data_IF_560079371416
#
_entry.id   IF_560079371416
#
_cell.length_a   1.000
_cell.length_b   1.000
_cell.length_c   1.000
_cell.angle_alpha   90.00
_cell.angle_beta   90.00
_cell.angle_gamma   90.00
#
_symmetry.space_group_name_H-M   'P 1'
#
loop_
_entity.id
_entity.type
_entity.pdbx_description
1 polymer ?
#
# COMPACT_ATOMS: atom_id res chain seq x y z
N UNK A 1 -0.97 -5.17 1.51
CA UNK A 1 -2.54 -5.07 0.98
C UNK A 1 -2.95 -3.71 0.32
N UNK A 2 -4.41 -4.54 -0.64
CA UNK A 2 -4.40 -3.04 -1.07
C UNK A 2 -5.45 -2.49 -0.28
N UNK A 3 -5.70 -0.70 0.21
CA UNK A 3 -6.35 -0.84 0.66
C UNK A 3 -7.78 -0.48 -0.20
N UNK A 4 -8.54 -0.94 0.66
CA UNK A 4 -9.74 -1.51 0.71
C UNK A 4 -10.83 0.02 1.47
N UNK A 5 -11.40 0.70 0.79
CA UNK A 5 -12.58 1.66 1.15
C UNK A 5 -12.78 3.12 1.61
N UNK A 6 -12.01 4.09 1.24
CA UNK A 6 -12.59 5.51 1.81
C UNK A 6 -14.18 5.26 1.72
N UNK A 7 -14.79 5.59 2.94
CA UNK A 7 -16.10 5.57 3.37
C UNK A 7 -16.83 7.02 3.09
N UNK A 8 -17.51 7.14 2.41
CA UNK A 8 -18.12 8.66 2.09
C UNK A 8 -19.52 8.51 2.29
N UNK A 9 -19.79 9.73 3.41
CA UNK A 9 -21.05 10.19 3.43
C UNK A 9 -21.73 10.74 2.64
N UNK A 10 -22.40 10.56 1.85
CA UNK A 10 -23.41 12.06 1.03
C UNK A 10 -24.54 12.32 1.61
N UNK A 11 -24.82 13.27 1.83
CA UNK A 11 -26.11 14.04 2.60
C UNK A 11 -26.48 14.69 1.44
N UNK A 12 -27.48 14.14 0.84
CA UNK A 12 -29.01 14.06 0.45
C UNK A 12 -30.06 13.36 1.24
N UNK A 13 -30.48 13.71 2.47
CA UNK A 13 -31.11 12.52 2.91
C UNK A 13 -30.51 11.49 3.88
N UNK A 14 -30.00 11.72 4.73
CA UNK A 14 -29.67 10.54 5.96
C UNK A 14 -29.18 8.83 5.52
N UNK A 15 -28.27 9.19 4.80
CA UNK A 15 -27.66 7.66 4.05
C UNK A 15 -26.21 7.92 4.16
N UNK A 16 -25.71 6.78 5.04
CA UNK A 16 -24.73 6.25 5.00
C UNK A 16 -24.00 5.46 3.68
N UNK A 17 -23.00 5.82 3.06
CA UNK A 17 -22.47 5.06 1.99
C UNK A 17 -21.07 4.59 2.00
N UNK A 18 -20.67 3.45 1.34
CA UNK A 18 -19.03 3.25 1.84
C UNK A 18 -18.82 2.66 -0.14
N UNK A 19 -17.92 3.38 -0.14
CA UNK A 19 -17.26 3.44 -1.48
C UNK A 19 -15.43 2.74 -1.54
N UNK A 20 -15.10 1.98 -2.32
CA UNK A 20 -13.92 1.86 -2.77
C UNK A 20 -12.79 3.24 -3.05
N UNK A 21 -11.49 3.09 -3.05
CA UNK A 21 -10.56 4.13 -3.65
C UNK A 21 -10.90 4.61 -4.83
N UNK A 22 -11.72 3.80 -5.91
CA UNK A 22 -11.97 3.72 -7.30
C UNK A 22 -13.53 3.75 -7.16
N UNK A 23 -14.26 4.59 -6.37
CA UNK A 23 -15.70 4.77 -6.30
C UNK A 23 -16.87 3.19 -6.65
N UNK A 24 -16.19 2.20 -6.38
CA UNK A 24 -17.07 1.29 -6.17
C UNK A 24 -18.07 1.00 -5.03
N UNK A 25 -19.32 0.58 -4.85
CA UNK A 25 -19.65 0.70 -3.77
C UNK A 25 -19.64 -0.54 -3.20
N UNK A 26 -19.67 -0.61 -1.67
CA UNK A 26 -19.28 -1.41 -0.79
C UNK A 26 -20.00 -1.72 0.12
N UNK A 27 -21.14 -2.15 -0.28
CA UNK A 27 -22.33 -2.49 0.40
C UNK A 27 -22.73 -3.94 1.09
N UNK A 28 -21.97 -4.58 1.18
CA UNK A 28 -21.54 -5.19 1.76
C UNK A 28 -20.81 -5.46 3.37
N UNK A 29 -20.23 -4.54 3.64
CA UNK A 29 -20.30 -4.39 5.26
C UNK A 29 -21.52 -3.57 5.87
N UNK A 30 -22.27 -4.65 6.20
CA UNK A 30 -23.65 -4.10 6.78
C UNK A 30 -23.52 -3.32 8.42
N UNK A 31 -22.72 -3.95 9.12
CA UNK A 31 -22.22 -3.93 10.73
C UNK A 31 -21.56 -2.73 10.18
N UNK A 32 -20.49 -2.28 9.45
CA UNK A 32 -20.01 -1.06 9.77
C UNK A 32 -20.79 0.19 8.94
N UNK A 33 -21.80 -0.76 8.31
CA UNK A 33 -22.64 1.32 7.67
C UNK A 33 -23.77 1.15 8.80
N UNK A 34 -24.10 0.13 9.48
CA UNK A 34 -24.73 0.34 10.55
C UNK A 34 -24.52 1.08 12.03
N UNK A 35 -23.18 0.92 11.98
CA UNK A 35 -22.39 1.92 13.06
C UNK A 35 -22.16 3.60 12.75
N UNK A 36 -22.31 3.40 11.61
CA UNK A 36 -22.31 4.82 11.10
C UNK A 36 -23.67 5.21 10.99
N UNK A 37 -24.56 5.14 11.02
CA UNK A 37 -25.83 5.29 11.00
C UNK A 37 -26.74 5.76 12.20
N UNK A 38 -25.80 4.69 13.47
CA UNK A 38 -25.95 4.68 14.32
C UNK A 38 -25.38 6.53 15.45
N UNK A 39 -24.31 7.00 14.44
CA UNK A 39 -23.63 7.88 15.07
C UNK A 39 -23.90 9.39 14.02
N UNK A 40 -24.70 9.19 12.94
CA UNK A 40 -25.50 10.26 12.50
C UNK A 40 -25.65 11.60 13.51
N UNK A 41 -26.31 11.19 14.25
CA UNK A 41 -26.84 12.70 15.52
C UNK A 41 -25.76 12.90 15.81
N UNK A 42 -24.38 12.57 16.22
CA UNK A 42 -23.02 13.43 16.39
C UNK A 42 -22.68 14.19 15.57
N UNK A 43 -23.60 14.33 14.43
CA UNK A 43 -22.23 14.88 13.41
C UNK A 43 -23.50 16.06 12.99
N UNK A 44 -22.78 17.60 12.80
CA UNK A 44 -23.47 18.57 12.34
C UNK A 44 -23.42 19.03 10.98
N UNK A 45 -22.55 18.15 10.51
CA UNK A 45 -21.90 18.12 8.95
C UNK A 45 -21.77 16.63 8.18
N UNK A 46 -21.86 16.80 7.15
CA UNK A 46 -21.81 16.08 6.16
C UNK A 46 -20.25 15.45 6.19
N UNK A 47 -19.88 14.47 6.35
CA UNK A 47 -18.60 14.38 6.72
C UNK A 47 -18.03 12.58 6.07
N UNK A 48 -16.64 12.77 5.12
CA UNK A 48 -15.95 11.93 4.34
C UNK A 48 -14.59 11.21 5.90
N UNK A 49 -14.87 9.79 5.67
CA UNK A 49 -14.30 8.97 6.56
C UNK A 49 -13.22 8.04 5.91
N UNK A 50 -11.82 8.12 6.30
CA UNK A 50 -11.05 7.87 5.05
C UNK A 50 -10.34 6.62 6.30
N UNK A 51 -10.54 5.36 5.02
CA UNK A 51 -9.98 3.96 6.37
C UNK A 51 -9.56 2.38 5.47
N UNK A 52 -9.21 1.91 6.22
CA UNK A 52 -8.99 0.61 5.32
C UNK A 52 -9.43 -0.54 6.34
N UNK A 53 -10.33 -1.43 5.48
CA UNK A 53 -11.21 -2.18 5.66
C UNK A 53 -10.25 -3.89 5.82
N UNK A 54 -10.49 -4.47 7.24
CA UNK A 54 -9.10 -5.21 7.86
C UNK A 54 -10.37 -6.41 7.66
N UNK A 55 -9.73 -7.37 7.61
CA UNK A 55 -10.58 -9.04 8.52
C UNK A 55 -9.42 -9.99 8.55
N UNK A 56 -9.36 -10.80 9.59
CA UNK A 56 -8.72 -11.95 9.85
C UNK A 56 -7.99 -12.65 8.80
N UNK A 57 -8.84 -13.23 7.84
CA UNK A 57 -8.93 -13.70 6.45
C UNK A 57 -8.58 -12.70 5.16
N UNK A 58 -7.96 -12.29 4.87
CA UNK A 58 -8.12 -11.16 3.76
C UNK A 58 -8.05 -12.23 2.38
N UNK A 59 -8.30 -12.92 2.45
CA UNK A 59 -8.45 -14.37 1.24
C UNK A 59 -10.07 -14.22 1.22
N UNK A 60 -10.56 -14.46 2.18
CA UNK A 60 -11.81 -14.59 2.35
C UNK A 60 -13.04 -13.35 2.30
N UNK A 61 -12.19 -12.05 2.90
CA UNK A 61 -12.63 -10.40 2.48
C UNK A 61 -12.59 -10.63 1.19
N UNK A 62 -11.86 -11.09 0.32
CA UNK A 62 -11.31 -9.78 -0.90
C UNK A 62 -12.31 -11.14 -1.64
N UNK A 63 -12.91 -12.43 -1.37
CA UNK A 63 -13.92 -13.15 -2.37
C UNK A 63 -15.10 -12.64 -1.83
N UNK A 64 -15.58 -12.35 -0.40
CA UNK A 64 -16.55 -12.06 -0.52
C UNK A 64 -16.92 -10.19 -0.48
N UNK A 65 -16.57 -9.13 -1.05
CA UNK A 65 -16.46 -7.84 -1.43
C UNK A 65 -16.93 -8.03 -2.64
N UNK A 66 -16.73 -8.87 -3.07
CA UNK A 66 -17.19 -9.70 -4.78
C UNK A 66 -18.49 -9.72 -4.98
N UNK A 67 -18.72 -10.55 -3.99
CA UNK A 67 -20.22 -11.23 -4.28
C UNK A 67 -21.44 -10.35 -3.93
N UNK A 68 -22.22 -11.28 -4.76
CA UNK A 68 -23.70 -10.38 -4.67
C UNK A 68 -24.84 -11.17 -4.29
N UNK A 69 -24.49 -10.66 -3.17
CA UNK A 69 -25.16 -10.87 -1.29
C UNK A 69 -24.89 -12.17 -0.97
N UNK A 70 -25.09 -11.89 0.62
CA UNK A 70 -24.74 -13.23 1.50
C UNK A 70 -23.56 -12.75 1.85
N UNK A 71 -22.81 -12.10 1.47
CA UNK A 71 -21.21 -11.77 2.39
C UNK A 71 -21.02 -12.00 3.56
N UNK A 72 -20.31 -12.46 4.21
CA UNK A 72 -19.84 -12.89 5.76
C UNK A 72 -18.71 -11.91 6.17
N UNK A 73 -18.83 -10.81 6.53
CA UNK A 73 -18.03 -9.78 6.59
C UNK A 73 -18.39 -9.05 8.06
N UNK A 74 -19.07 -10.09 9.26
CA UNK A 74 -19.24 -9.18 10.30
C UNK A 74 -18.07 -9.10 11.49
N UNK A 75 -17.15 -9.75 10.98
CA UNK A 75 -15.79 -9.68 11.60
C UNK A 75 -15.52 -8.78 10.87
N UNK A 76 -15.02 -7.83 10.44
CA UNK A 76 -14.29 -7.33 9.36
C UNK A 76 -14.56 -5.88 10.36
N UNK A 77 -13.29 -5.45 10.44
CA UNK A 77 -12.98 -3.69 11.04
C UNK A 77 -12.56 -2.99 10.10
N UNK A 78 -13.24 -1.84 10.36
CA UNK A 78 -12.67 -0.38 9.43
C UNK A 78 -11.82 0.23 10.80
N UNK A 79 -10.65 0.45 9.96
CA UNK A 79 -9.25 1.10 10.30
C UNK A 79 -9.29 2.90 9.80
N UNK A 80 -10.07 3.33 10.79
CA UNK A 80 -9.66 5.18 10.01
C UNK A 80 -8.75 5.28 10.66
N UNK A 81 -8.29 6.34 9.27
CA UNK A 81 -6.88 7.03 9.53
C UNK A 81 -6.84 8.50 9.65
N UNK A 82 -8.10 8.90 8.79
CA UNK A 82 -8.57 10.87 8.46
C UNK A 82 -10.01 10.83 8.44
N UNK A 83 -10.15 12.14 8.35
CA UNK A 83 -11.64 12.34 8.02
C UNK A 83 -11.51 14.00 7.40
N UNK A 84 -12.51 14.06 7.20
CA UNK A 84 -13.31 15.62 5.94
C UNK A 84 -14.25 15.93 6.03
N UNK A 85 -14.71 17.26 5.79
CA UNK A 85 -15.96 17.27 5.51
C UNK A 85 -16.22 17.47 4.42
N UNK A 86 -17.53 16.52 3.86
CA UNK A 86 -17.80 16.44 2.54
C UNK A 86 -17.68 17.55 1.33
N UNK A 87 -17.69 18.70 1.60
CA UNK A 87 -18.00 19.75 1.01
C UNK A 87 -16.24 20.39 0.53
N UNK A 88 -15.42 19.86 1.57
CA UNK A 88 -13.99 19.66 1.17
C UNK A 88 -13.21 18.75 0.03
N UNK A 89 -13.92 17.50 0.53
CA UNK A 89 -13.86 16.30 -0.67
C UNK A 89 -14.13 16.76 -2.03
N UNK A 90 -15.52 17.56 -1.97
CA UNK A 90 -16.02 17.64 -3.06
C UNK A 90 -14.70 18.23 -4.12
N UNK A 91 -14.63 19.50 -3.30
CA UNK A 91 -13.33 20.42 -3.88
C UNK A 91 -12.24 20.19 -4.23
N UNK A 92 -11.88 18.90 -3.75
CA UNK A 92 -10.70 18.44 -4.17
C UNK A 92 -9.93 17.75 -2.98
N UNK A 93 -9.97 18.43 -1.56
CA UNK A 93 -9.39 18.29 -0.55
C UNK A 93 -9.46 19.02 0.42
N UNK A 94 -9.17 18.86 1.82
CA UNK A 94 -9.34 20.04 2.97
C UNK A 94 -8.17 20.80 3.46
N UNK A 95 -8.11 22.25 3.85
CA UNK A 95 -7.11 23.02 4.04
C UNK A 95 -7.04 22.93 5.75
N UNK A 96 -7.85 22.08 5.91
CA UNK A 96 -7.65 21.59 7.38
C UNK A 96 -5.96 20.83 7.56
N UNK A 97 -5.08 20.92 8.59
CA UNK A 97 -3.92 20.24 8.92
C UNK A 97 -4.57 19.01 9.31
N UNK A 98 -3.51 17.58 9.60
CA UNK A 98 -3.56 16.52 9.88
C UNK A 98 -3.77 16.53 11.48
N UNK A 99 -3.59 17.54 12.30
CA UNK A 99 -3.84 17.33 13.97
C UNK A 99 -5.33 18.09 13.95
N UNK A 100 -6.01 18.87 12.96
CA UNK A 100 -7.58 19.32 13.17
C UNK A 100 -8.07 18.38 12.74
N UNK A 101 -7.79 17.36 11.57
CA UNK A 101 -8.85 16.16 11.33
C UNK A 101 -8.43 15.03 11.95
N UNK A 102 -7.55 14.90 12.53
CA UNK A 102 -7.59 13.83 14.29
C UNK A 102 -8.41 14.32 15.21
N UNK A 103 -8.14 15.66 15.69
CA UNK A 103 -9.27 16.18 16.55
C UNK A 103 -11.09 16.00 16.28
N UNK A 104 -11.09 16.22 15.23
CA UNK A 104 -12.36 16.34 14.43
C UNK A 104 -12.50 14.57 14.70
N UNK A 105 -11.57 13.61 14.20
CA UNK A 105 -12.19 12.23 14.06
C UNK A 105 -12.32 11.16 15.07
N UNK A 106 -11.66 12.09 16.64
CA UNK A 106 -11.78 11.68 17.75
C UNK A 106 -12.51 12.35 18.31
N UNK A 107 -13.69 13.19 17.90
CA UNK A 107 -14.67 13.87 18.64
C UNK A 107 -15.80 12.77 18.78
N UNK A 108 -15.65 11.75 17.98
CA UNK A 108 -16.69 10.52 17.10
C UNK A 108 -16.81 9.23 18.16
N UNK A 109 -17.79 8.76 18.88
CA UNK A 109 -17.69 7.67 18.97
C UNK A 109 -18.25 6.64 18.39
N UNK A 110 -17.44 5.66 18.01
CA UNK A 110 -17.59 4.41 16.86
C UNK A 110 -17.87 3.85 17.47
N UNK A 111 -18.95 2.68 17.11
CA UNK A 111 -19.28 1.27 17.39
C UNK A 111 -18.10 0.10 17.22
N UNK A 112 -17.64 -0.99 17.79
CA UNK A 112 -17.02 -2.54 17.95
C UNK A 112 -16.24 -2.46 16.84
N UNK A 113 -17.03 -2.28 15.59
CA UNK A 113 -16.51 -2.16 14.12
C UNK A 113 -15.50 -1.48 13.32
N UNK A 114 -15.68 -0.14 14.07
CA UNK A 114 -14.38 0.94 13.42
C UNK A 114 -13.83 1.08 14.79
N UNK A 115 -12.47 1.10 14.00
CA UNK A 115 -11.14 1.65 15.52
C UNK A 115 -10.46 2.77 14.62
N UNK A 116 -9.87 3.41 15.65
CA UNK A 116 -8.60 4.96 15.08
C UNK A 116 -7.57 4.12 14.79
N UNK A 117 -6.83 4.41 14.01
CA UNK A 117 -5.64 4.37 13.52
C UNK A 117 -4.74 5.01 14.99
N UNK A 118 -4.49 4.11 15.30
CA UNK A 118 -3.03 4.94 16.52
C UNK A 118 -2.22 6.40 15.58
N UNK A 119 -1.87 7.03 16.52
CA UNK A 119 -1.14 8.22 15.78
C UNK A 119 0.13 8.98 16.75
N UNK A 120 1.69 9.09 16.76
CA UNK A 120 2.30 9.16 17.46
C UNK A 120 3.23 10.42 16.69
N UNK A 121 2.90 11.62 17.81
CA UNK A 121 3.83 12.63 17.17
C UNK A 121 5.29 12.62 17.86
N UNK A 122 5.90 12.87 16.29
CA UNK A 122 7.48 13.06 16.30
C UNK A 122 8.11 13.93 16.21
N UNK A 123 9.10 14.32 16.59
CA UNK A 123 10.18 15.18 15.95
C UNK A 123 11.58 14.59 14.89
N UNK A 124 11.57 14.31 13.82
CA UNK A 124 12.30 13.38 13.28
C UNK A 124 13.76 14.48 13.20
N UNK A 125 13.90 15.67 13.11
CA UNK A 125 14.50 16.92 13.36
C UNK A 125 15.92 16.77 14.17
N UNK A 126 15.55 15.51 15.31
CA UNK A 126 17.01 15.19 16.07
C UNK A 126 17.17 13.87 16.07
N UNK A 127 18.04 13.14 16.49
CA UNK A 127 18.40 12.03 16.91
C UNK A 127 17.35 10.87 17.84
N UNK A 128 17.00 11.98 18.69
CA UNK A 128 16.18 10.95 20.19
C UNK A 128 14.86 10.72 19.33
N UNK A 129 14.17 11.93 18.30
CA UNK A 129 13.12 11.36 17.63
C UNK A 129 13.13 10.68 16.12
N UNK A 130 14.95 10.75 15.51
CA UNK A 130 15.10 9.46 14.46
C UNK A 130 14.79 8.14 15.44
N UNK A 131 15.52 8.00 16.61
CA UNK A 131 15.15 6.62 17.26
C UNK A 131 14.14 5.81 16.99
N UNK A 132 13.14 7.34 18.23
CA UNK A 132 11.57 6.87 18.87
C UNK A 132 11.31 6.39 17.31
N UNK A 133 10.93 7.15 15.95
CA UNK A 133 10.52 6.33 15.22
C UNK A 133 11.11 5.50 14.91
N UNK A 134 12.65 4.96 14.43
CA UNK A 134 12.77 3.43 14.29
C UNK A 134 12.20 2.73 15.23
N UNK A 135 12.49 2.68 16.30
CA UNK A 135 11.96 1.74 17.54
C UNK A 135 10.30 1.49 17.02
N UNK A 136 9.38 2.27 16.89
CA UNK A 136 8.07 2.18 16.43
C UNK A 136 7.67 1.92 15.19
N UNK A 137 8.49 2.09 14.18
CA UNK A 137 8.44 1.00 12.88
C UNK A 137 8.82 -0.23 12.87
N UNK A 138 9.66 -0.51 14.07
CA UNK A 138 9.72 -2.00 14.19
C UNK A 138 8.69 -2.52 14.72
N UNK A 139 8.37 -2.46 16.35
CA UNK A 139 7.13 -2.27 16.77
C UNK A 139 5.90 -2.66 16.14
N UNK A 140 5.79 -1.47 15.28
CA UNK A 140 4.47 -2.10 14.39
C UNK A 140 4.95 -3.22 13.23
N UNK A 141 5.95 -3.52 12.67
CA UNK A 141 6.41 -4.53 11.87
C UNK A 141 6.41 -5.64 12.48
N UNK A 142 6.91 -6.15 13.83
CA UNK A 142 6.62 -6.94 14.91
C UNK A 142 4.98 -7.67 15.14
N UNK A 143 4.28 -6.39 15.22
CA UNK A 143 2.64 -6.90 15.13
C UNK A 143 2.24 -7.22 13.82
N UNK A 144 2.92 -7.63 12.65
CA UNK A 144 2.61 -7.73 11.46
C UNK A 144 1.89 -6.44 10.79
N UNK A 145 1.80 -5.53 10.91
CA UNK A 145 1.62 -4.46 10.30
C UNK A 145 2.49 -4.30 8.75
N UNK A 146 2.21 -3.70 7.96
CA UNK A 146 3.03 -3.57 6.23
C UNK A 146 3.77 -2.56 6.70
N UNK A 147 4.13 -1.94 7.70
CA UNK A 147 4.92 -0.38 7.78
C UNK A 147 3.92 0.83 8.89
N UNK A 148 4.56 2.06 8.39
CA UNK A 148 4.15 3.21 8.98
C UNK A 148 3.95 4.26 7.93
N UNK A 149 2.51 4.95 7.91
CA UNK A 149 2.55 6.30 7.26
C UNK A 149 2.50 7.32 8.18
N UNK A 150 4.02 8.13 7.30
CA UNK A 150 4.33 9.42 7.81
C UNK A 150 4.08 10.71 7.19
N UNK A 151 3.24 11.24 8.20
CA UNK A 151 2.36 12.72 7.49
C UNK A 151 2.68 13.80 8.73
N UNK A 152 3.29 14.88 7.75
CA UNK A 152 3.63 16.16 8.46
C UNK A 152 2.50 16.81 8.85
N UNK A 153 2.46 17.61 10.59
CA UNK A 153 1.71 18.13 11.56
C UNK A 153 1.06 18.92 10.83
N UNK A 154 1.49 20.14 9.59
CA UNK A 154 0.65 20.93 9.02
C UNK A 154 0.11 20.50 7.74
N UNK A 155 0.07 19.26 7.55
CA UNK A 155 -0.33 18.54 6.39
C UNK A 155 -1.96 18.64 6.01
N UNK A 156 -2.00 19.11 4.75
CA UNK A 156 -3.81 18.96 4.14
C UNK A 156 -4.01 17.81 3.86
N UNK A 157 -5.45 17.66 3.39
CA UNK A 157 -5.97 16.38 2.65
C UNK A 157 -5.80 16.53 1.13
N UNK A 158 -5.41 16.26 0.10
CA UNK A 158 -5.48 16.26 -0.77
C UNK A 158 -6.40 14.89 -1.54
N UNK A 159 -7.22 15.05 -2.44
CA UNK A 159 -7.89 13.64 -3.03
C UNK A 159 -7.08 13.47 -4.12
N UNK A 160 -5.65 12.94 -4.03
CA UNK A 160 -4.75 12.62 -5.08
C UNK A 160 -3.61 12.08 -4.51
N UNK A 161 -2.59 11.41 -5.37
CA UNK A 161 -1.69 11.20 -4.76
C UNK A 161 -0.53 12.85 -4.37
N UNK A 162 -0.19 12.43 -3.02
CA UNK A 162 0.87 13.50 -2.28
C UNK A 162 2.23 13.05 -1.62
N UNK A 163 2.77 13.90 -1.56
CA UNK A 163 3.90 13.88 -0.59
C UNK A 163 3.80 13.94 0.41
N UNK A 164 2.82 14.36 1.05
CA UNK A 164 2.51 14.78 2.77
C UNK A 164 1.90 13.35 3.18
N UNK A 165 2.05 12.43 2.37
CA UNK A 165 2.17 11.00 3.02
C UNK A 165 2.75 9.96 2.30
N UNK A 166 3.64 9.77 3.27
CA UNK A 166 5.37 8.41 3.09
C UNK A 166 4.67 7.74 3.49
N UNK A 167 4.45 6.24 2.51
CA UNK A 167 4.66 4.75 3.22
C UNK A 167 6.03 4.79 3.33
N UNK A 168 6.23 4.65 4.74
CA UNK A 168 7.52 3.52 5.18
C UNK A 168 7.45 2.25 5.32
N UNK A 169 7.41 1.40 5.11
CA UNK A 169 7.64 -0.18 4.98
C UNK A 169 8.95 -0.97 4.84
N UNK A 170 9.17 -1.93 5.34
CA UNK A 170 10.71 -2.86 5.06
C UNK A 170 10.35 -3.30 3.62
N UNK A 171 11.89 -3.60 2.89
CA UNK A 171 12.03 -4.04 1.71
C UNK A 171 13.20 -5.30 1.78
N UNK A 172 13.03 -6.24 1.16
CA UNK A 172 14.39 -6.55 1.11
C UNK A 172 15.34 -6.31 -0.07
N UNK A 173 16.38 -7.00 -0.30
CA UNK A 173 17.54 -6.57 -1.29
C UNK A 173 17.97 -8.11 -1.52
N UNK A 174 18.06 -8.78 -2.62
CA UNK A 174 18.31 -10.04 -3.39
C UNK A 174 19.15 -10.07 -4.64
N UNK A 175 20.19 -10.62 -4.29
CA UNK A 175 20.36 -10.82 -5.73
C UNK A 175 20.74 -12.17 -6.84
N UNK A 176 20.67 -11.77 -7.68
CA UNK A 176 19.71 -12.82 -8.73
C UNK A 176 20.49 -13.25 -10.13
N UNK A 177 20.13 -13.87 -10.64
CA UNK A 177 21.64 -13.89 -12.28
C UNK A 177 20.23 -14.00 -13.14
N UNK A 178 20.27 -13.13 -14.11
CA UNK A 178 19.82 -12.84 -15.41
C UNK A 178 19.56 -13.81 -16.18
N UNK A 179 18.89 -14.70 -16.60
CA UNK A 179 18.81 -15.56 -17.34
C UNK A 179 18.00 -15.34 -18.78
N UNK A 180 17.22 -14.83 -18.70
CA UNK A 180 16.78 -13.96 -20.34
C UNK A 180 16.08 -12.77 -20.01
N UNK A 181 15.95 -12.11 -21.31
CA UNK A 181 15.18 -10.62 -21.08
C UNK A 181 13.91 -10.39 -22.34
N UNK A 182 13.34 -9.91 -21.66
CA UNK A 182 11.77 -9.66 -22.27
C UNK A 182 11.21 -8.19 -22.94
N UNK A 183 11.09 -8.38 -24.26
CA UNK A 183 10.80 -7.13 -24.69
C UNK A 183 9.94 -6.33 -24.32
N UNK A 184 9.94 -4.67 -23.99
CA UNK A 184 8.46 -4.05 -23.15
C UNK A 184 7.43 -4.54 -24.33
N UNK A 185 6.55 -3.63 -23.80
CA UNK A 185 4.89 -3.12 -24.51
C UNK A 185 4.80 -2.07 -24.89
N UNK A 186 3.78 -2.02 -25.93
CA UNK A 186 3.45 -0.25 -25.56
C UNK A 186 4.66 0.94 -26.11
N UNK A 187 4.41 1.76 -25.41
CA UNK A 187 5.67 2.48 -25.28
C UNK A 187 7.29 1.90 -25.32
N UNK A 188 6.93 0.94 -25.03
CA UNK A 188 8.33 0.35 -24.61
C UNK A 188 8.89 -0.96 -25.86
N UNK A 189 8.38 -0.74 -26.99
CA UNK A 189 8.11 -1.90 -28.11
C UNK A 189 9.63 -1.31 -28.58
N UNK A 190 10.90 -2.61 -28.64
CA UNK A 190 12.15 -2.23 -29.06
C UNK A 190 13.19 -1.79 -28.18
N UNK A 191 12.59 -2.38 -27.09
CA UNK A 191 13.21 -1.51 -25.74
C UNK A 191 12.95 -3.13 -24.86
N UNK A 192 13.83 -2.73 -23.43
CA UNK A 192 14.27 -3.59 -22.41
C UNK A 192 12.53 -3.69 -21.67
N UNK A 193 11.66 -4.63 -22.04
CA UNK A 193 10.50 -4.69 -20.75
C UNK A 193 10.72 -5.12 -19.77
N UNK A 194 11.59 -6.31 -19.21
CA UNK A 194 11.65 -6.99 -17.92
C UNK A 194 12.69 -7.90 -18.07
N UNK A 195 13.72 -8.07 -16.99
CA UNK A 195 15.21 -8.72 -16.88
C UNK A 195 14.28 -10.01 -16.26
N UNK A 196 14.61 -11.18 -16.81
CA UNK A 196 13.84 -12.67 -16.19
C UNK A 196 15.01 -13.25 -15.33
N UNK A 197 14.95 -13.03 -13.89
CA UNK A 197 15.82 -13.11 -13.28
C UNK A 197 15.31 -14.59 -12.06
N UNK A 198 16.66 -15.35 -12.32
CA UNK A 198 16.82 -16.36 -11.26
C UNK A 198 17.97 -16.58 -9.87
N UNK A 199 17.82 -17.30 -8.95
CA UNK A 199 18.70 -17.59 -8.05
C UNK A 199 18.16 -17.91 -6.72
N UNK A 200 19.03 -18.35 -5.54
CA UNK A 200 18.54 -18.76 -4.25
C UNK A 200 19.09 -17.51 -3.53
N UNK A 201 18.67 -17.41 -2.25
CA UNK A 201 18.63 -16.21 -1.28
C UNK A 201 17.58 -17.25 -0.17
N UNK A 202 18.71 -17.16 1.19
CA UNK A 202 17.90 -17.99 2.15
C UNK A 202 17.24 -18.99 2.26
N UNK A 203 17.94 -20.24 1.03
CA UNK A 203 17.54 -21.12 0.75
C UNK A 203 15.92 -21.56 -0.01
N UNK A 204 15.58 -20.75 -0.29
CA UNK A 204 14.82 -20.01 -1.12
C UNK A 204 15.36 -20.00 -2.64
N UNK A 205 14.54 -20.67 -3.75
CA UNK A 205 14.96 -20.82 -5.12
C UNK A 205 14.03 -19.56 -5.44
N UNK A 206 14.11 -18.71 -5.98
CA UNK A 206 14.08 -17.25 -6.69
C UNK A 206 13.71 -17.24 -7.44
N UNK A 207 12.08 -17.04 -8.64
CA UNK A 207 11.81 -16.78 -10.35
C UNK A 207 11.36 -15.86 -10.10
N UNK A 208 11.77 -14.82 -11.33
CA UNK A 208 10.83 -13.27 -11.00
C UNK A 208 11.22 -12.69 -12.45
N UNK A 209 10.32 -11.72 -12.62
CA UNK A 209 10.26 -10.72 -13.71
C UNK A 209 10.77 -9.55 -13.47
N UNK A 210 11.73 -8.37 -13.63
CA UNK A 210 12.25 -7.26 -12.82
C UNK A 210 11.68 -6.16 -13.95
N UNK A 211 10.39 -5.43 -13.74
CA UNK A 211 10.24 -4.50 -14.82
C UNK A 211 10.36 -2.74 -14.73
N UNK A 212 10.62 -3.06 -13.07
CA UNK A 212 10.62 -1.76 -12.47
C UNK A 212 11.60 -1.58 -11.98
N UNK A 213 11.83 -0.14 -11.60
CA UNK A 213 13.34 0.49 -11.31
C UNK A 213 14.43 1.16 -12.96
N UNK A 214 13.58 0.53 -13.70
CA UNK A 214 14.47 0.43 -15.18
C UNK A 214 13.72 2.14 -15.78
N UNK A 215 14.86 3.05 -15.84
CA UNK A 215 14.34 4.36 -16.56
C UNK A 215 14.46 4.23 -17.96
N UNK A 216 13.72 5.20 -18.52
CA UNK A 216 13.69 5.23 -20.40
C UNK A 216 15.11 5.25 -20.92
N UNK A 217 16.33 5.12 -20.17
CA UNK A 217 17.69 5.39 -20.85
C UNK A 217 18.10 3.80 -20.52
N UNK A 218 18.27 3.44 -19.41
CA UNK A 218 18.24 2.34 -19.28
C UNK A 218 17.62 1.30 -20.17
N UNK A 219 16.70 1.24 -20.28
CA UNK A 219 16.10 0.04 -21.45
C UNK A 219 16.07 0.06 -22.50
N UNK A 220 16.86 1.54 -23.13
CA UNK A 220 17.16 1.27 -24.54
C UNK A 220 18.44 0.77 -24.47
N UNK A 221 19.57 1.38 -23.37
CA UNK A 221 20.86 0.86 -23.49
C UNK A 221 20.82 -0.56 -23.36
N UNK A 222 20.35 -1.21 -22.14
CA UNK A 222 20.03 -2.44 -22.05
C UNK A 222 19.56 -3.63 -22.76
N UNK A 223 18.68 -2.88 -24.14
CA UNK A 223 17.82 -3.65 -24.99
C UNK A 223 18.89 -4.04 -25.93
N UNK A 224 20.06 -2.99 -26.33
CA UNK A 224 20.85 -3.16 -27.35
C UNK A 224 22.02 -3.81 -27.12
N UNK A 225 22.15 -4.45 -25.67
CA UNK A 225 23.30 -4.82 -25.10
C UNK A 225 22.82 -6.38 -24.47
N UNK A 226 21.34 -6.72 -24.91
CA UNK A 226 20.74 -7.40 -24.39
C UNK A 226 21.61 -9.35 -24.05
N UNK A 227 22.44 -8.92 -25.43
CA UNK A 227 22.88 -10.83 -24.84
C UNK A 227 23.75 -10.80 -23.90
N UNK A 228 24.58 -9.32 -23.78
CA UNK A 228 25.58 -9.46 -22.15
C UNK A 228 25.07 -9.52 -20.75
N UNK A 229 23.95 -9.24 -20.83
CA UNK A 229 22.75 -9.14 -19.92
C UNK A 229 22.97 -10.45 -19.48
N UNK A 230 22.81 -11.36 -20.08
CA UNK A 230 22.63 -12.79 -19.47
C UNK A 230 23.84 -13.61 -18.54
N UNK A 231 23.60 -13.76 -17.40
CA UNK A 231 24.83 -14.63 -16.56
C UNK A 231 24.81 -13.14 -15.89
N UNK A 232 24.69 -12.15 -15.99
CA UNK A 232 25.10 -11.20 -14.98
C UNK A 232 24.08 -11.20 -13.58
N UNK A 233 24.66 -10.54 -12.51
CA UNK A 233 24.52 -10.44 -11.35
C UNK A 233 23.42 -9.19 -11.20
N UNK A 234 22.03 -9.25 -10.63
CA UNK A 234 20.99 -7.73 -11.02
C UNK A 234 20.93 -8.12 -9.18
N UNK A 235 21.30 -7.13 -8.61
CA UNK A 235 20.36 -6.63 -7.21
C UNK A 235 19.19 -6.12 -7.24
N UNK A 236 18.12 -6.68 -6.78
CA UNK A 236 16.59 -6.95 -6.85
C UNK A 236 15.97 -5.93 -5.90
N UNK A 237 15.61 -5.04 -5.50
CA UNK A 237 14.68 -5.02 -4.08
C UNK A 237 12.72 -4.94 -4.38
N UNK A 238 12.80 -5.85 -3.09
CA UNK A 238 11.31 -5.91 -3.42
C UNK A 238 10.88 -5.88 -1.85
N UNK A 239 9.78 -6.14 -1.93
CA UNK A 239 8.44 -5.67 -0.61
C UNK A 239 8.73 -6.95 0.46
N UNK A 240 8.60 -8.08 -0.49
CA UNK A 240 8.56 -9.81 0.32
C UNK A 240 9.33 -10.70 -0.79
N UNK A 241 9.42 -12.21 0.09
CA UNK A 241 9.61 -13.04 -1.05
C UNK A 241 8.13 -13.64 -0.97
N UNK A 242 7.94 -14.15 -1.81
CA UNK A 242 6.07 -15.05 -1.53
C UNK A 242 6.42 -16.20 -2.14
N UNK A 243 5.49 -17.02 -1.60
CA UNK A 243 5.49 -18.45 -2.74
C UNK A 243 4.66 -18.66 -3.65
N UNK A 244 5.14 -18.85 -5.42
CA UNK A 244 4.11 -19.40 -5.72
C UNK A 244 3.04 -20.33 -5.57
N UNK A 245 2.02 -19.80 -6.25
CA UNK A 245 0.41 -20.45 -5.54
C UNK A 245 0.35 -21.97 -6.59
N UNK A 246 0.86 -21.88 -7.63
CA UNK A 246 0.75 -22.81 -8.19
C UNK A 246 2.15 -23.79 -8.25
N UNK A 247 2.99 -23.45 -7.77
CA UNK A 247 4.19 -24.87 -7.16
C UNK A 247 4.70 -24.47 -5.68
N UNK A 248 5.11 -25.92 -5.28
CA UNK A 248 5.33 -26.04 -3.72
C UNK A 248 6.84 -25.42 -3.45
N UNK A 249 7.76 -25.52 -4.62
CA UNK A 249 9.80 -25.31 -4.90
C UNK A 249 9.54 -23.67 -5.11
N UNK A 250 8.85 -23.07 -6.28
CA UNK A 250 9.37 -21.86 -6.71
C UNK A 250 8.59 -20.41 -5.33
N UNK A 251 9.83 -19.90 -5.69
CA UNK A 251 9.21 -18.47 -5.08
C UNK A 251 9.62 -17.32 -5.72
N UNK A 252 8.62 -16.51 -5.17
CA UNK A 252 8.98 -15.26 -6.59
C UNK A 252 8.95 -14.00 -5.74
N UNK A 253 8.92 -12.67 -6.06
CA UNK A 253 9.27 -11.35 -5.02
C UNK A 253 8.21 -10.41 -5.20
N UNK A 254 7.63 -9.94 -4.18
CA UNK A 254 6.59 -9.11 -5.02
C UNK A 254 7.35 -7.95 -4.79
N UNK A 255 6.32 -7.16 -6.01
CA UNK A 255 7.07 -6.01 -6.41
C UNK A 255 8.30 -5.52 -6.76
N UNK A 256 9.43 -6.37 -7.43
CA UNK A 256 10.73 -6.29 -7.61
C UNK A 256 11.28 -5.06 -8.33
N UNK A 257 11.91 -4.45 -8.25
CA UNK A 257 12.25 -3.69 -8.79
C UNK A 257 13.96 -3.42 -8.91
N UNK A 258 14.47 -2.87 -10.08
CA UNK A 258 16.10 -3.45 -10.80
C UNK A 258 16.67 -1.71 -9.49
N UNK A 259 17.81 -2.33 -9.20
CA UNK A 259 18.50 -1.76 -8.30
C UNK A 259 19.81 -0.98 -9.16
N UNK A 260 20.69 -2.23 -9.77
CA UNK A 260 21.88 -2.49 -10.42
C UNK A 260 22.57 -3.76 -10.42
N UNK A 261 22.98 -3.58 -11.94
CA UNK A 261 24.24 -5.03 -11.82
C UNK A 261 25.29 -4.69 -11.30
N UNK A 262 25.58 -6.22 -11.17
CA UNK A 262 26.80 -6.52 -9.70
C UNK A 262 27.85 -7.28 -10.53
N UNK A 263 27.66 -7.85 -11.65
CA UNK A 263 29.00 -8.07 -12.60
C UNK A 263 28.25 -9.96 -12.34
N UNK A 264 29.11 -10.92 -13.13
CA UNK A 264 28.88 -11.78 -12.90
C UNK A 264 28.85 -13.27 -12.07
N UNK A 265 29.11 -12.78 -11.07
CA UNK A 265 29.20 -13.48 -10.08
C UNK A 265 28.69 -12.72 -8.48
N UNK A 266 27.85 -13.24 -7.66
CA UNK A 266 27.01 -12.62 -6.36
C UNK A 266 28.36 -12.43 -5.43
N UNK A 267 28.49 -10.75 -5.17
CA UNK A 267 29.18 -10.15 -4.23
C UNK A 267 30.03 -9.57 -4.89
N UNK A 268 30.58 -9.45 -6.46
CA UNK A 268 30.91 -8.92 -7.44
C UNK A 268 30.32 -7.24 -7.69
N UNK A 269 31.25 -6.22 -6.87
CA UNK A 269 30.62 -4.87 -7.13
C UNK A 269 31.50 -4.35 -8.79
N UNK A 270 30.45 -4.10 -9.33
CA UNK A 270 30.83 -2.97 -10.90
C UNK A 270 31.12 -1.39 -10.17
#
# INVERSE_FOLDING_TARGET
SRGLGDVYKRQDKDEVKMFSRNGKDLSNFPKILQQFDEMLDQMSESMVFDGEVMSDDIQTLMREIHRKGGAKTDDAILNLFDCLPLEDFKAGGSGLSIVQRKKLLADYDFGPNIKLVETVRMNLSDDDGQKQFADYNKLCIDKGFEGIMVKPIGGVYECKRSSLWLKVKPFIEVSLTVKDVEEGTGRNVGKLGALIVEGTDDGKFIKTNVGSGLTDSDRETYWKAKDKLIGQVVEVRADAITQNQNTTDEWSLRFPRFLRFRGFEIGEKM
#
